data_IF_166970445859
#
_entry.id   IF_166970445859
#
_cell.length_a   1.000
_cell.length_b   1.000
_cell.length_c   1.000
_cell.angle_alpha   90.00
_cell.angle_beta   90.00
_cell.angle_gamma   90.00
#
_symmetry.space_group_name_H-M   'P 1'
#
loop_
_entity.id
_entity.type
_entity.pdbx_description
1 polymer ?
#
# COMPACT_ATOMS: atom_id res chain seq x y z
N UNK A 1 26.45 -8.75 -6.62
CA UNK A 1 26.16 -8.27 -8.01
C UNK A 1 25.45 -7.41 -8.17
N UNK A 2 25.41 -6.59 -9.17
CA UNK A 2 24.55 -5.37 -9.23
C UNK A 2 23.62 -5.57 -10.31
N UNK A 3 22.12 -5.80 -9.42
CA UNK A 3 21.19 -5.80 -10.58
C UNK A 3 21.18 -4.63 -10.76
N UNK A 4 20.80 -4.38 -12.92
CA UNK A 4 20.48 -3.71 -13.56
C UNK A 4 18.67 -3.36 -13.31
N UNK A 5 18.17 -2.67 -12.04
CA UNK A 5 16.48 -2.46 -12.14
C UNK A 5 15.83 -2.50 -13.64
N UNK A 6 15.38 -3.67 -13.84
CA UNK A 6 14.31 -2.98 -14.36
C UNK A 6 13.13 -3.22 -13.61
N UNK A 7 12.31 -2.09 -13.98
CA UNK A 7 10.99 -1.84 -12.94
C UNK A 7 10.88 -3.18 -13.03
N UNK A 8 10.64 -4.30 -11.88
CA UNK A 8 9.71 -5.56 -11.68
C UNK A 8 7.93 -5.22 -12.05
N UNK A 9 7.62 -6.43 -12.98
CA UNK A 9 6.15 -5.94 -13.48
C UNK A 9 5.38 -6.57 -12.32
N UNK A 10 5.57 -7.46 -11.30
CA UNK A 10 5.34 -8.35 -9.91
C UNK A 10 5.90 -7.79 -8.52
N UNK A 11 5.12 -7.28 -8.01
CA UNK A 11 5.57 -6.87 -6.66
C UNK A 11 5.66 -7.16 -5.37
N UNK A 12 6.49 -7.17 -4.48
CA UNK A 12 6.03 -8.22 -3.31
C UNK A 12 5.34 -6.63 -2.41
N UNK A 13 3.94 -6.68 -2.13
CA UNK A 13 3.49 -5.51 -1.79
C UNK A 13 3.20 -5.23 -0.45
N UNK A 14 3.00 -6.04 -0.03
CA UNK A 14 2.06 -6.05 1.65
C UNK A 14 2.52 -7.54 2.15
N UNK A 15 3.12 -7.96 3.60
CA UNK A 15 3.48 -9.09 4.06
C UNK A 15 2.73 -8.87 5.57
N UNK A 16 1.71 -10.19 5.91
CA UNK A 16 1.22 -9.88 7.22
C UNK A 16 1.88 -11.21 7.84
N UNK A 17 3.30 -11.23 8.46
CA UNK A 17 3.73 -12.22 9.12
C UNK A 17 3.52 -12.62 10.60
N UNK A 18 2.87 -12.25 10.69
CA UNK A 18 3.13 -12.77 12.77
C UNK A 18 1.55 -11.91 13.23
N UNK A 19 0.45 -11.98 12.68
CA UNK A 19 -0.77 -11.16 13.35
C UNK A 19 -1.09 -11.49 14.61
N UNK A 20 -2.23 -10.63 15.59
CA UNK A 20 -2.07 -10.55 16.42
C UNK A 20 -2.96 -11.78 17.12
N UNK A 21 -2.48 -12.63 17.49
CA UNK A 21 -3.23 -14.12 17.57
C UNK A 21 -4.34 -13.85 18.51
N UNK A 22 -4.40 -12.55 19.71
CA UNK A 22 -5.84 -12.24 20.38
C UNK A 22 -6.71 -12.10 19.57
N UNK A 23 -6.70 -11.06 18.36
CA UNK A 23 -7.59 -10.13 17.97
C UNK A 23 -8.13 -10.93 16.62
N UNK A 24 -7.28 -11.71 16.03
CA UNK A 24 -7.35 -11.56 14.56
C UNK A 24 -7.34 -13.59 14.86
N UNK A 25 -6.74 -14.16 15.59
CA UNK A 25 -6.92 -15.68 16.13
C UNK A 25 -5.83 -16.76 15.93
N UNK A 26 -5.95 -17.40 15.26
CA UNK A 26 -4.49 -18.86 15.29
C UNK A 26 -3.46 -17.69 13.24
N UNK A 27 -1.96 -17.64 14.52
CA UNK A 27 -1.17 -17.41 13.23
C UNK A 27 -1.54 -17.78 12.00
N UNK A 28 -1.37 -18.95 11.71
CA UNK A 28 -1.07 -19.94 10.13
C UNK A 28 -2.56 -19.58 9.75
N UNK A 29 -3.52 -18.41 10.64
CA UNK A 29 -4.85 -18.64 9.43
C UNK A 29 -4.68 -17.27 8.53
N UNK A 30 -3.91 -16.28 9.11
CA UNK A 30 -4.50 -15.06 9.02
C UNK A 30 -2.78 -14.82 8.46
N UNK A 31 -1.83 -15.39 8.18
CA UNK A 31 -0.74 -14.73 7.56
C UNK A 31 -0.76 -14.81 5.86
N UNK A 32 -0.76 -14.48 4.96
CA UNK A 32 -0.34 -13.90 3.51
C UNK A 32 0.77 -12.79 3.19
N UNK A 33 0.96 -13.22 2.33
CA UNK A 33 1.93 -12.56 1.09
C UNK A 33 0.76 -11.79 -0.08
N UNK A 34 0.71 -11.07 -0.16
CA UNK A 34 0.16 -9.84 -1.30
C UNK A 34 1.09 -9.66 -1.92
N UNK A 35 0.82 -9.65 -4.19
CA UNK A 35 1.53 -9.35 -5.19
C UNK A 35 0.71 -8.09 -5.77
N UNK A 36 1.92 -7.07 -6.43
CA UNK A 36 1.13 -5.98 -6.92
C UNK A 36 1.65 -6.22 -8.57
N UNK A 37 0.80 -6.32 -9.57
CA UNK A 37 0.94 -5.44 -10.67
C UNK A 37 1.45 -4.12 -10.92
N UNK A 38 2.40 -4.04 -10.80
CA UNK A 38 2.83 -2.65 -11.01
C UNK A 38 2.79 -2.30 -12.65
N UNK A 39 2.33 -3.11 -13.70
CA UNK A 39 2.05 -2.89 -15.35
C UNK A 39 1.15 -2.51 -15.94
N UNK A 40 0.92 -1.70 -16.56
CA UNK A 40 -0.54 -0.87 -17.34
C UNK A 40 -1.24 -2.55 -18.70
N UNK A 41 -0.52 -3.55 -18.00
CA UNK A 41 -0.99 -4.73 -18.73
C UNK A 41 -0.72 -5.89 -17.74
N UNK A 42 -1.88 -6.65 -18.23
CA UNK A 42 -2.65 -8.12 -17.38
C UNK A 42 -1.06 -8.61 -17.76
N UNK A 43 -0.52 -9.12 -16.83
CA UNK A 43 0.30 -10.08 -16.37
C UNK A 43 -0.08 -11.94 -16.33
N UNK A 44 0.68 -12.70 -17.24
CA UNK A 44 0.56 -14.22 -17.00
C UNK A 44 1.07 -14.37 -15.77
N UNK A 45 0.53 -14.88 -15.08
CA UNK A 45 1.59 -15.39 -14.00
C UNK A 45 1.77 -17.49 -13.88
N UNK A 46 1.17 -18.07 -14.87
CA UNK A 46 1.88 -19.22 -15.24
C UNK A 46 3.12 -19.40 -15.50
N UNK A 47 3.84 -20.25 -14.25
CA UNK A 47 5.47 -20.67 -14.65
C UNK A 47 5.95 -19.93 -13.12
N UNK A 48 5.10 -18.76 -12.77
CA UNK A 48 6.03 -17.64 -11.64
C UNK A 48 6.03 -18.90 -10.39
N UNK A 49 7.01 -17.96 -9.81
CA UNK A 49 6.88 -18.81 -8.21
C UNK A 49 7.45 -17.98 -7.31
N UNK A 50 7.28 -18.00 -5.80
CA UNK A 50 7.67 -17.35 -4.54
C UNK A 50 8.44 -18.67 -3.96
N UNK A 51 9.72 -18.20 -3.40
CA UNK A 51 10.15 -19.25 -2.31
C UNK A 51 10.53 -18.43 -1.37
N UNK A 52 10.57 -19.16 -0.26
CA UNK A 52 10.84 -18.51 1.06
C UNK A 52 12.87 -18.74 1.34
N UNK A 53 13.15 -18.16 1.62
CA UNK A 53 14.50 -18.56 1.80
C UNK A 53 14.71 -18.27 3.37
N UNK A 54 15.73 -18.95 4.22
CA UNK A 54 16.48 -18.71 5.70
C UNK A 54 17.28 -19.38 4.92
N UNK A 55 18.79 -18.15 5.94
CA UNK A 55 19.71 -18.48 5.77
C UNK A 55 20.21 -18.81 7.16
N UNK A 56 21.46 -19.94 7.17
CA UNK A 56 21.92 -21.04 7.89
C UNK A 56 23.34 -20.47 7.99
N UNK A 57 23.67 -19.00 8.28
CA UNK A 57 24.98 -19.07 7.70
C UNK A 57 25.66 -18.75 6.44
N UNK A 58 27.03 -19.91 5.88
CA UNK A 58 26.84 -20.43 4.61
C UNK A 58 25.78 -20.92 3.67
N UNK A 59 24.93 -21.21 4.64
CA UNK A 59 23.90 -22.42 3.12
C UNK A 59 22.76 -21.28 3.23
N UNK A 60 21.27 -21.80 2.70
CA UNK A 60 20.47 -21.37 2.48
C UNK A 60 18.91 -22.61 1.95
N UNK A 61 18.42 -22.96 2.88
CA UNK A 61 16.97 -23.87 2.36
C UNK A 61 16.44 -22.76 1.31
N UNK A 62 15.88 -22.98 0.66
CA UNK A 62 15.02 -22.36 -0.42
C UNK A 62 13.58 -23.28 -0.35
N UNK A 63 12.41 -23.02 0.34
CA UNK A 63 11.24 -23.20 0.07
C UNK A 63 10.34 -22.46 -0.92
N UNK A 64 9.63 -23.63 -1.37
CA UNK A 64 8.71 -23.45 -2.42
C UNK A 64 7.25 -22.64 -1.80
N UNK A 65 6.77 -21.79 -1.67
CA UNK A 65 5.62 -21.15 -1.12
C UNK A 65 4.42 -21.53 -1.71
N UNK A 66 4.68 -21.12 -3.34
CA UNK A 66 3.32 -21.22 -4.20
C UNK A 66 4.39 -21.17 -5.69
N UNK A 67 3.51 -21.93 -7.06
CA UNK A 67 3.59 -21.90 -7.72
C UNK A 67 2.53 -22.01 -8.60
N UNK A 68 2.93 -20.70 -9.14
CA UNK A 68 1.46 -20.30 -10.06
C UNK A 68 1.02 -21.01 -11.78
N UNK A 69 0.15 -22.12 -11.41
CA UNK A 69 0.07 -22.97 -12.42
C UNK A 69 -1.59 -22.34 -13.22
N UNK A 70 -2.15 -23.10 -14.21
CA UNK A 70 -3.46 -23.03 -14.90
C UNK A 70 -3.56 -21.31 -15.48
N UNK A 71 -2.74 -20.90 -16.05
CA UNK A 71 -3.31 -19.89 -16.59
C UNK A 71 -3.74 -18.50 -15.63
N UNK A 72 -3.34 -18.19 -15.00
CA UNK A 72 -3.38 -17.60 -13.63
C UNK A 72 -3.10 -15.93 -14.22
N UNK A 73 -3.76 -15.07 -14.15
CA UNK A 73 -3.58 -13.87 -14.55
C UNK A 73 -4.12 -12.72 -13.33
N UNK A 74 -3.03 -11.27 -13.29
CA UNK A 74 -3.51 -10.83 -12.83
C UNK A 74 -3.43 -9.32 -13.68
N UNK A 75 -4.77 -8.00 -13.22
CA UNK A 75 -5.24 -7.46 -14.29
C UNK A 75 -4.25 -5.99 -14.08
N UNK A 76 -4.46 -5.14 -14.67
CA UNK A 76 -3.15 -3.87 -14.79
C UNK A 76 -3.51 -3.30 -13.71
N UNK A 77 -2.39 -3.35 -12.16
CA UNK A 77 -2.76 -2.38 -11.38
C UNK A 77 -3.58 -2.92 -9.89
N UNK A 78 -3.46 -4.45 -10.10
CA UNK A 78 -4.32 -5.22 -9.50
C UNK A 78 -3.65 -5.91 -8.22
N UNK A 79 -3.82 -6.85 -7.41
CA UNK A 79 -3.44 -7.31 -5.99
C UNK A 79 -3.75 -8.70 -6.37
N UNK A 80 -2.92 -9.32 -5.68
CA UNK A 80 -3.06 -10.95 -5.58
C UNK A 80 -2.97 -11.37 -4.08
N UNK A 81 -3.39 -11.87 -3.14
CA UNK A 81 -3.37 -12.48 -2.17
C UNK A 81 -2.75 -13.62 -2.25
N UNK A 82 -2.01 -14.13 -1.16
CA UNK A 82 -1.14 -15.51 -1.12
C UNK A 82 -1.67 -15.62 0.21
N UNK A 83 -2.46 -16.92 0.86
CA UNK A 83 -2.71 -17.31 1.97
C UNK A 83 -2.56 -18.74 2.15
N UNK A 84 -2.49 -19.32 3.10
CA UNK A 84 -2.72 -20.36 4.12
C UNK A 84 -3.91 -20.43 4.12
N UNK A 85 -4.70 -19.48 5.11
CA UNK A 85 -5.93 -18.79 5.45
C UNK A 85 -6.70 -18.66 4.40
N UNK A 86 -6.70 -19.22 2.97
CA UNK A 86 -7.47 -19.00 1.99
C UNK A 86 -8.89 -19.01 2.24
N UNK A 87 -9.80 -19.53 3.51
CA UNK A 87 -10.95 -18.82 3.40
C UNK A 87 -11.61 -17.75 4.57
N UNK A 88 -10.23 -17.18 4.84
CA UNK A 88 -10.54 -15.94 5.49
C UNK A 88 -10.62 -14.38 4.37
N UNK A 89 -9.68 -14.71 3.20
CA UNK A 89 -9.54 -13.65 2.24
C UNK A 89 -10.29 -13.68 1.18
N UNK A 90 -11.13 -13.20 0.71
CA UNK A 90 -11.85 -13.41 -0.51
C UNK A 90 -10.88 -13.11 -1.87
N UNK A 91 -11.05 -14.09 -2.86
CA UNK A 91 -10.56 -14.40 -3.90
C UNK A 91 -8.74 -14.46 -3.64
N UNK A 92 -8.63 -15.36 -2.80
CA UNK A 92 -6.97 -15.59 -2.33
C UNK A 92 -7.03 -16.61 -3.08
N UNK A 93 -5.78 -17.53 -4.06
CA UNK A 93 -5.74 -18.77 -4.09
C UNK A 93 -5.35 -19.94 -3.66
N UNK A 94 -5.83 -21.35 -3.93
CA UNK A 94 -6.21 -22.50 -3.13
C UNK A 94 -4.42 -22.73 -3.29
N UNK A 95 -3.39 -22.47 -3.70
CA UNK A 95 -2.21 -22.61 -4.18
C UNK A 95 -1.11 -22.44 -3.35
N UNK A 96 -0.86 -21.99 -2.31
CA UNK A 96 -0.34 -21.91 -0.67
C UNK A 96 -0.23 -23.89 -0.91
N UNK A 97 1.67 -24.28 -0.81
CA UNK A 97 1.67 -25.52 -0.68
C UNK A 97 1.36 -25.76 0.89
N UNK A 98 0.66 -26.82 1.47
CA UNK A 98 0.28 -26.91 2.51
C UNK A 98 1.66 -26.77 3.71
N UNK A 99 1.00 -26.40 4.92
CA UNK A 99 1.42 -26.10 5.79
C UNK A 99 2.36 -24.94 6.04
N UNK A 100 2.88 -23.82 5.15
CA UNK A 100 4.13 -23.54 5.32
C UNK A 100 3.80 -21.87 6.06
N UNK A 101 4.02 -21.34 7.31
CA UNK A 101 3.93 -20.58 7.94
C UNK A 101 5.35 -19.52 7.74
N UNK A 102 4.81 -18.12 7.70
CA UNK A 102 6.22 -17.56 7.60
C UNK A 102 6.84 -17.55 8.79
N UNK A 103 8.01 -17.09 8.86
CA UNK A 103 8.34 -17.09 10.16
C UNK A 103 8.33 -15.51 10.89
N UNK A 104 8.48 -15.87 12.40
CA UNK A 104 7.93 -14.16 13.34
C UNK A 104 9.04 -14.31 14.28
N UNK A 105 10.49 -14.94 13.68
CA UNK A 105 11.62 -14.42 14.91
C UNK A 105 13.18 -14.59 14.37
N UNK A 106 12.98 -14.76 12.68
CA UNK A 106 14.00 -14.61 11.84
C UNK A 106 13.98 -14.06 10.71
N UNK A 107 15.06 -13.39 10.38
CA UNK A 107 14.99 -12.66 9.20
C UNK A 107 14.90 -13.87 8.10
N UNK A 108 14.03 -13.13 6.97
CA UNK A 108 13.25 -13.68 6.15
C UNK A 108 13.52 -13.26 4.46
N UNK A 109 13.45 -14.15 4.05
CA UNK A 109 13.84 -13.68 2.86
C UNK A 109 12.66 -13.71 1.66
N UNK A 110 11.74 -13.66 0.89
CA UNK A 110 10.74 -14.36 0.02
C UNK A 110 11.48 -13.47 -1.36
N UNK A 111 11.16 -14.25 -2.26
CA UNK A 111 11.76 -13.89 -3.62
C UNK A 111 10.82 -14.45 -4.89
N UNK A 112 10.44 -13.64 -5.43
CA UNK A 112 9.89 -13.36 -6.74
C UNK A 112 10.23 -14.71 -8.08
N UNK A 113 9.96 -16.03 -8.21
CA UNK A 113 11.10 -15.94 -9.61
C UNK A 113 10.07 -16.27 -10.91
N UNK A 114 10.29 -15.46 -12.55
CA UNK A 114 9.58 -15.65 -13.08
C UNK A 114 9.81 -16.63 -13.63
N UNK A 115 8.85 -17.06 -14.94
CA UNK A 115 9.02 -18.37 -15.81
C UNK A 115 10.19 -19.16 -16.69
N UNK A 116 10.98 -17.71 -16.37
CA UNK A 116 12.77 -18.34 -16.45
C UNK A 116 13.74 -18.98 -15.52
N UNK A 117 12.91 -18.71 -14.08
CA UNK A 117 13.77 -18.81 -13.03
C UNK A 117 14.62 -17.78 -12.69
N UNK A 118 14.16 -16.75 -13.98
CA UNK A 118 14.87 -15.00 -12.99
C UNK A 118 14.43 -14.92 -11.99
N UNK A 119 15.13 -14.13 -11.34
CA UNK A 119 14.44 -12.99 -9.83
C UNK A 119 13.90 -11.99 -10.24
N UNK A 120 12.42 -11.87 -10.64
CA UNK A 120 11.62 -10.45 -10.48
C UNK A 120 11.89 -9.29 -9.20
N UNK A 121 11.69 -10.21 -8.12
CA UNK A 121 11.44 -9.55 -6.44
C UNK A 121 12.16 -10.02 -5.54
N UNK A 122 12.11 -9.30 -4.98
CA UNK A 122 12.79 -10.18 -3.75
C UNK A 122 13.03 -8.59 -2.33
N UNK A 123 12.14 -9.37 -1.01
CA UNK A 123 12.33 -7.90 -0.10
C UNK A 123 12.94 -9.43 1.40
N UNK A 124 13.94 -8.85 1.62
CA UNK A 124 14.83 -9.37 3.70
C UNK A 124 14.18 -8.80 4.35
N UNK A 125 12.92 -9.36 4.92
CA UNK A 125 12.48 -8.29 6.05
C UNK A 125 12.75 -9.58 7.60
N UNK A 126 12.47 -8.58 8.46
CA UNK A 126 13.08 -8.94 10.00
C UNK A 126 11.78 -8.85 10.55
N UNK A 127 12.19 -9.29 12.05
CA UNK A 127 10.74 -8.99 13.34
C UNK A 127 11.59 -8.06 13.66
N UNK A 128 11.90 -7.26 13.90
CA UNK A 128 12.62 -5.70 13.94
C UNK A 128 13.45 -4.72 13.49
N UNK A 129 14.20 -3.72 14.69
CA UNK A 129 14.78 -2.42 13.80
C UNK A 129 16.00 -3.01 12.93
N UNK A 130 16.13 -2.51 12.07
CA UNK A 130 15.21 -1.48 10.98
C UNK A 130 14.00 -1.71 10.64
N UNK A 131 13.31 -2.74 10.56
CA UNK A 131 11.65 -2.57 10.40
C UNK A 131 10.65 -2.25 11.46
N UNK A 132 9.78 -2.46 10.77
CA UNK A 132 8.58 -2.00 11.83
C UNK A 132 8.28 -2.82 13.09
N UNK A 133 8.67 -2.85 14.27
CA UNK A 133 8.36 -3.99 15.02
C UNK A 133 7.04 -3.88 15.52
N UNK A 134 6.18 -3.15 15.08
CA UNK A 134 4.28 -3.41 15.28
C UNK A 134 3.63 -4.42 14.36
N UNK A 135 4.78 -5.08 13.18
CA UNK A 135 4.22 -5.92 12.47
C UNK A 135 4.43 -7.35 12.88
N UNK A 136 4.95 -7.40 14.07
CA UNK A 136 5.84 -8.50 14.99
C UNK A 136 4.54 -9.09 15.97
N UNK A 137 3.23 -9.42 15.66
CA UNK A 137 2.23 -9.62 16.69
C UNK A 137 1.33 -8.57 17.44
N UNK A 138 1.49 -7.30 16.55
CA UNK A 138 -0.06 -5.97 17.11
C UNK A 138 -0.80 -6.27 16.20
N UNK A 139 -0.46 -7.08 15.09
CA UNK A 139 -1.48 -7.27 14.58
C UNK A 139 -1.61 -6.10 12.83
N UNK A 140 -0.34 -5.38 12.70
CA UNK A 140 -0.15 -4.72 11.57
C UNK A 140 0.59 -5.83 10.61
N UNK A 141 0.71 -5.24 9.36
CA UNK A 141 1.16 -5.74 8.37
C UNK A 141 2.18 -5.22 7.96
N UNK A 142 3.47 -5.61 7.31
CA UNK A 142 4.45 -4.60 6.27
C UNK A 142 3.55 -4.08 5.27
N UNK A 143 3.42 -3.11 4.97
CA UNK A 143 3.34 -2.31 3.68
C UNK A 143 4.77 -1.87 3.02
N UNK A 144 4.20 -1.80 1.41
CA UNK A 144 5.27 -1.62 0.40
C UNK A 144 4.75 0.17 0.49
N UNK A 145 5.85 1.61 0.48
CA UNK A 145 5.36 2.12 0.57
C UNK A 145 5.73 2.76 -0.83
N UNK A 146 6.32 2.58 -1.79
CA UNK A 146 7.06 2.89 -3.38
C UNK A 146 7.43 1.13 -3.98
N UNK A 147 6.10 1.36 -4.59
CA UNK A 147 6.67 0.01 -5.48
C UNK A 147 7.46 0.07 -6.87
N UNK A 148 7.96 1.29 -6.97
CA UNK A 148 9.44 1.59 -7.85
C UNK A 148 10.80 1.55 -7.08
N UNK A 149 10.92 1.06 -6.05
CA UNK A 149 11.63 1.74 -5.03
C UNK A 149 12.29 0.49 -4.44
N UNK A 150 13.47 -0.09 -4.17
CA UNK A 150 14.41 -1.36 -3.87
C UNK A 150 13.59 -1.84 -2.42
N UNK A 151 12.96 -2.75 -2.87
CA UNK A 151 11.84 -3.60 -1.64
C UNK A 151 13.02 -4.17 -0.74
N UNK A 152 14.15 -4.34 -0.78
CA UNK A 152 15.52 -4.52 0.68
C UNK A 152 15.70 -3.23 1.09
N UNK A 153 14.94 -2.18 0.83
CA UNK A 153 14.84 -1.09 1.73
C UNK A 153 14.21 -1.24 3.10
N UNK A 154 14.28 -1.12 4.52
CA UNK A 154 13.53 -1.45 5.43
C UNK A 154 12.57 0.21 5.54
N UNK A 155 13.07 1.40 4.86
CA UNK A 155 12.44 2.09 4.55
C UNK A 155 11.87 2.85 3.52
N UNK A 156 11.63 1.64 2.84
CA UNK A 156 10.61 1.70 2.08
C UNK A 156 9.16 0.81 2.11
N UNK A 157 9.05 0.22 3.57
CA UNK A 157 8.14 -0.14 4.52
C UNK A 157 8.20 0.32 5.52
N UNK A 158 6.58 0.35 6.11
CA UNK A 158 5.96 0.74 7.13
C UNK A 158 4.52 -0.28 7.36
N UNK A 159 3.70 0.04 8.26
CA UNK A 159 2.81 -0.60 8.88
C UNK A 159 1.64 -0.14 8.08
N UNK A 160 0.72 -1.33 8.28
CA UNK A 160 -0.72 -1.06 7.50
C UNK A 160 -1.38 -0.16 8.43
N UNK A 161 -2.49 0.48 7.71
CA UNK A 161 -3.24 1.59 9.00
C UNK A 161 -4.47 1.07 9.77
N UNK A 162 -4.55 -0.64 9.18
CA UNK A 162 -5.46 -1.30 9.64
C UNK A 162 -4.75 -2.62 10.52
N UNK A 163 -5.37 -2.88 11.34
CA UNK A 163 -4.50 -4.65 11.92
C UNK A 163 -5.29 -5.78 10.97
N UNK A 164 -4.70 -6.69 10.56
CA UNK A 164 -5.12 -7.34 9.57
C UNK A 164 -5.06 -6.92 7.73
N UNK A 165 -3.95 -5.69 7.97
CA UNK A 165 -3.73 -4.98 6.62
C UNK A 165 -4.37 -4.43 5.44
N UNK A 166 -4.25 -4.41 4.57
CA UNK A 166 -4.80 -3.96 3.28
C UNK A 166 -5.11 -4.73 2.34
N UNK A 167 -5.43 -6.75 2.78
CA UNK A 167 -5.69 -7.41 1.47
C UNK A 167 -6.29 -7.45 0.71
N UNK A 168 -5.92 -6.99 -0.75
CA UNK A 168 -6.73 -7.11 -2.16
C UNK A 168 -6.78 -5.85 -2.30
N UNK A 169 -6.49 -4.33 -1.34
CA UNK A 169 -6.48 -2.80 -1.54
C UNK A 169 -5.42 -2.54 -1.45
N UNK A 170 -5.51 -1.18 -2.03
CA UNK A 170 -4.28 0.10 -1.67
C UNK A 170 -3.58 0.31 -0.66
N UNK A 171 -2.53 -0.02 -0.11
CA UNK A 171 -1.84 0.07 1.05
C UNK A 171 -1.96 1.48 1.80
N UNK A 172 -2.30 2.67 1.30
CA UNK A 172 -2.59 3.56 1.97
C UNK A 172 -4.09 4.18 1.33
N UNK A 173 -4.87 3.14 1.13
CA UNK A 173 -5.95 4.23 -0.24
C UNK A 173 -5.44 4.73 -0.84
N UNK A 174 -6.50 5.08 -1.88
CA UNK A 174 -6.64 5.70 -2.89
C UNK A 174 -6.11 7.25 -2.49
N UNK A 175 -4.75 7.89 -3.27
CA UNK A 175 -3.99 8.99 -2.80
C UNK A 175 -5.15 10.24 -3.66
N UNK A 176 -6.15 10.35 -2.80
CA UNK A 176 -7.01 11.25 -3.30
C UNK A 176 -6.48 12.77 -3.27
N UNK A 177 -5.93 13.33 -4.54
CA UNK A 177 -5.52 14.67 -4.83
C UNK A 177 -6.74 15.69 -4.45
N UNK A 178 -6.74 16.43 -3.77
CA UNK A 178 -7.39 17.53 -3.74
C UNK A 178 -7.26 18.65 -3.08
N UNK A 179 -8.07 20.02 -3.02
CA UNK A 179 -7.88 20.74 -1.49
C UNK A 179 -8.26 20.13 -0.53
N UNK A 180 -7.39 20.20 0.80
CA UNK A 180 -7.40 19.83 1.67
C UNK A 180 -7.45 20.84 2.73
N UNK A 181 -7.52 22.16 1.98
CA UNK A 181 -7.62 23.16 3.26
C UNK A 181 -9.48 23.57 3.86
N UNK A 182 -9.73 23.38 4.30
CA UNK A 182 -11.54 23.28 5.02
C UNK A 182 -11.77 24.63 5.15
N UNK A 183 -10.96 26.03 4.81
CA UNK A 183 -10.80 26.82 4.58
C UNK A 183 -11.39 27.51 2.98
N UNK A 184 -10.90 26.81 2.15
CA UNK A 184 -10.81 26.90 0.99
C UNK A 184 -12.45 26.39 0.19
N UNK A 185 -12.49 26.94 -0.72
CA UNK A 185 -13.69 26.81 -1.48
C UNK A 185 -14.34 25.79 -2.37
N UNK A 186 -13.07 25.01 -2.70
CA UNK A 186 -13.03 23.82 -3.40
C UNK A 186 -12.70 22.68 -2.50
N UNK A 187 -12.61 22.62 -0.95
CA UNK A 187 -12.07 21.76 0.01
C UNK A 187 -13.05 20.67 -0.23
N UNK A 188 -12.28 19.57 -0.18
CA UNK A 188 -12.66 18.64 -0.89
C UNK A 188 -12.30 17.04 0.51
N UNK A 189 -13.23 17.06 0.85
CA UNK A 189 -13.37 16.05 2.27
C UNK A 189 -12.69 14.97 1.75
N UNK A 190 -12.72 14.13 0.87
CA UNK A 190 -12.45 13.11 0.76
C UNK A 190 -10.63 13.05 -0.37
N UNK A 191 -10.25 13.90 -0.31
CA UNK A 191 -8.89 14.62 -0.15
C UNK A 191 -8.37 14.01 0.82
N UNK A 192 -6.88 13.18 0.72
CA UNK A 192 -5.94 12.91 1.69
C UNK A 192 -4.61 13.56 1.72
N UNK A 193 -4.83 13.68 0.18
CA UNK A 193 -3.10 15.04 -0.60
C UNK A 193 -3.29 16.10 -1.28
N UNK A 194 -2.82 17.13 -0.53
CA UNK A 194 -2.95 18.38 -1.19
C UNK A 194 -2.17 18.58 -2.64
N UNK A 195 -2.90 18.99 -3.92
CA UNK A 195 -2.25 19.13 -4.67
C UNK A 195 -2.21 20.38 -5.48
N UNK A 196 -2.30 21.20 -4.22
CA UNK A 196 -1.68 22.39 -4.80
C UNK A 196 -3.06 22.97 -5.27
N UNK A 197 -4.60 22.77 -5.22
CA UNK A 197 -5.41 23.17 -6.17
C UNK A 197 -6.48 24.46 -5.54
N UNK A 198 -6.18 24.39 -4.03
CA UNK A 198 -7.17 25.59 -2.93
C UNK A 198 -7.39 26.59 -3.72
N UNK A 199 -8.36 26.83 -3.85
CA UNK A 199 -9.53 28.25 -4.62
C UNK A 199 -9.69 28.44 -3.06
N UNK A 200 -9.33 30.33 -2.98
CA UNK A 200 -9.65 30.70 -1.83
C UNK A 200 -10.63 32.18 -2.13
N UNK A 201 -11.62 32.71 -1.79
CA UNK A 201 -12.36 33.67 -2.04
C UNK A 201 -11.90 34.94 -1.67
N UNK A 202 -12.26 35.77 -2.80
CA UNK A 202 -11.45 37.43 -2.00
C UNK A 202 -11.68 37.88 -1.14
N UNK A 203 -10.67 38.62 -0.70
CA UNK A 203 -10.90 39.29 0.30
C UNK A 203 -12.24 40.11 1.00
N UNK A 204 -13.03 40.33 2.06
CA UNK A 204 -14.32 40.51 1.67
C UNK A 204 -15.41 39.51 1.45
N UNK A 205 -15.23 38.22 0.45
CA UNK A 205 -16.44 37.71 -0.25
C UNK A 205 -16.63 36.70 0.70
N UNK A 206 -17.33 35.80 0.62
CA UNK A 206 -17.62 34.44 0.72
C UNK A 206 -17.39 33.70 -0.75
N UNK A 207 -16.83 32.01 -0.68
CA UNK A 207 -16.75 31.28 -1.83
C UNK A 207 -18.15 31.24 -3.03
N UNK A 208 -19.32 31.88 -2.75
CA UNK A 208 -20.14 32.20 -3.41
C UNK A 208 -20.13 33.22 -4.66
N UNK A 209 -18.62 34.09 -3.55
CA UNK A 209 -18.96 35.49 -4.44
C UNK A 209 -19.99 36.79 -3.71
N UNK A 210 -20.55 36.57 -2.42
CA UNK A 210 -20.93 37.66 -1.65
C UNK A 210 -20.07 38.51 -0.79
N UNK A 211 -20.14 39.64 -0.73
CA UNK A 211 -19.94 40.42 -0.07
C UNK A 211 -20.23 39.82 1.70
N UNK A 212 -19.19 39.66 2.95
CA UNK A 212 -19.46 39.42 3.76
C UNK A 212 -18.73 40.14 5.20
N UNK A 213 -17.85 41.71 4.37
CA UNK A 213 -17.41 42.39 5.11
C UNK A 213 -18.60 43.96 5.19
N UNK A 214 -20.25 44.06 4.16
CA UNK A 214 -20.53 44.84 4.01
C UNK A 214 -20.46 45.78 2.80
N UNK A 215 -21.56 46.19 2.25
CA UNK A 215 -21.03 46.93 0.90
C UNK A 215 -21.42 48.17 1.05
N UNK A 216 -20.73 49.49 0.67
CA UNK A 216 -20.95 50.76 0.89
C UNK A 216 -21.73 51.23 0.34
N UNK A 217 -22.55 52.29 0.11
CA UNK A 217 -23.42 53.25 -0.49
C UNK A 217 -23.62 53.08 -1.94
N UNK A 218 -22.38 52.83 -2.55
CA UNK A 218 -21.99 52.41 -4.02
C UNK A 218 -22.26 50.82 -4.70
N UNK A 219 -22.52 50.20 -3.49
CA UNK A 219 -22.56 48.37 -3.40
C UNK A 219 -21.39 47.89 -3.62
N UNK A 220 -20.16 48.58 -3.14
CA UNK A 220 -19.08 48.21 -3.67
C UNK A 220 -18.63 47.38 -2.02
N UNK A 221 -18.21 45.76 -1.66
CA UNK A 221 -17.93 45.54 -0.52
C UNK A 221 -16.29 45.48 -0.43
N UNK A 222 -16.60 46.31 0.69
CA UNK A 222 -15.55 46.41 1.82
C UNK A 222 -15.28 48.04 1.71
N UNK A 223 -15.72 48.41 0.60
CA UNK A 223 -16.34 50.18 0.06
C UNK A 223 -15.95 51.17 1.61
N UNK A 224 -15.34 52.40 1.58
CA UNK A 224 -16.01 53.32 2.55
C UNK A 224 -16.39 54.62 2.03
N UNK A 225 -17.51 54.22 0.79
CA UNK A 225 -18.21 55.27 0.20
C UNK A 225 -18.72 55.70 1.67
N UNK A 226 -18.83 57.00 2.04
CA UNK A 226 -20.00 57.36 3.28
C UNK A 226 -20.71 58.53 2.50
N UNK A 227 -21.78 58.66 1.91
CA UNK A 227 -22.55 60.15 1.29
C UNK A 227 -23.93 59.83 1.39
N UNK A 228 -24.64 60.91 2.10
CA UNK A 228 -25.97 61.40 2.61
C UNK A 228 -26.90 60.09 1.83
N UNK A 229 -27.14 59.09 2.42
CA UNK A 229 -28.23 58.17 2.17
C UNK A 229 -29.59 59.02 2.43
N UNK A 230 -30.06 59.99 1.26
CA UNK A 230 -31.32 60.30 1.37
C UNK A 230 -32.51 59.30 0.99
#
# INVERSE_FOLDING_TARGET
MIFNFVFANIVINEIHYNPDQTLEGPDSNHEFIEIFNNSSHEVNLDGYSIYMVTYWGWWSDHELLVEFDHNHTIAPFSYEIISSGHSIYDFSLENWHDDITLPNSENTTLIIYNPHHDPEDHVTYDDGHPWPNEADGDGYSLVLMDVNVDNNSSCNWTISSDIGGSPGFENFGDTMYGCIDADACNYNQEANVGDGSCEYPAEGFSCDGDCVVGEDCNGVCGGTAEEDCS
#
